data_IF_072670235124
#
_entry.id   IF_072670235124
#
_cell.length_a   1.000
_cell.length_b   1.000
_cell.length_c   1.000
_cell.angle_alpha   90.00
_cell.angle_beta   90.00
_cell.angle_gamma   90.00
#
_symmetry.space_group_name_H-M   'P 1'
#
loop_
_entity.id
_entity.type
_entity.pdbx_description
1 polymer ?
#
# COMPACT_ATOMS: atom_id res chain seq x y z
N UNK A 1 -11.28 -16.17 -5.14
CA UNK A 1 -10.52 -16.16 -3.93
C UNK A 1 -9.27 -14.75 -4.13
N UNK A 2 -9.98 -13.91 -3.18
CA UNK A 2 -10.03 -12.73 -3.39
C UNK A 2 -8.74 -12.42 -2.40
N UNK A 3 -7.57 -12.11 -3.22
CA UNK A 3 -6.12 -11.43 -2.52
C UNK A 3 -6.26 -10.07 -1.29
N UNK A 4 -7.29 -9.92 -1.26
CA UNK A 4 -7.71 -8.53 -0.68
C UNK A 4 -7.38 -8.61 0.97
N UNK A 5 -6.26 -8.00 1.76
CA UNK A 5 -6.01 -8.15 3.12
C UNK A 5 -6.71 -6.70 3.41
N UNK A 6 -7.55 -6.96 4.93
CA UNK A 6 -7.88 -5.41 5.48
C UNK A 6 -6.57 -5.27 6.10
N UNK A 7 -6.19 -3.93 6.08
CA UNK A 7 -5.37 -3.11 7.23
C UNK A 7 -5.34 -3.57 8.47
N UNK A 8 -5.97 -3.59 8.89
CA UNK A 8 -6.36 -4.12 10.37
C UNK A 8 -5.84 -5.24 10.82
N UNK A 9 -5.96 -6.51 9.68
CA UNK A 9 -5.62 -7.70 9.70
C UNK A 9 -3.64 -8.14 9.51
N UNK A 10 -3.58 -7.19 8.72
CA UNK A 10 -2.23 -6.98 8.53
C UNK A 10 -1.24 -5.80 7.16
N UNK A 11 -0.41 -5.17 7.65
CA UNK A 11 -0.32 -4.04 6.65
C UNK A 11 1.11 -4.41 5.53
N UNK A 12 1.22 -3.68 4.84
CA UNK A 12 1.93 -4.30 3.82
C UNK A 12 3.29 -3.79 4.41
N UNK A 13 4.52 -3.79 3.37
CA UNK A 13 6.43 -3.47 4.00
C UNK A 13 6.42 -2.34 3.70
N UNK A 14 7.01 -1.88 4.69
CA UNK A 14 7.38 -0.11 4.17
C UNK A 14 8.12 0.37 2.92
N UNK A 15 7.42 0.79 1.93
CA UNK A 15 7.83 1.49 0.72
C UNK A 15 7.23 0.36 -0.31
N UNK A 16 6.46 -0.85 -0.44
CA UNK A 16 5.69 -1.69 -1.22
C UNK A 16 4.59 -0.66 -2.14
N UNK A 17 4.47 -1.24 -3.11
CA UNK A 17 3.89 -0.99 -4.30
C UNK A 17 2.51 -1.63 -4.16
N UNK A 18 1.66 -1.14 -3.66
CA UNK A 18 -0.16 -2.07 -3.20
C UNK A 18 -1.02 -1.61 -4.42
N UNK A 19 -1.87 -2.30 -4.79
CA UNK A 19 -3.47 -2.52 -5.05
C UNK A 19 -4.30 -1.67 -3.37
N UNK A 20 -4.92 -0.78 -3.93
CA UNK A 20 -5.52 -0.02 -2.37
C UNK A 20 -7.27 -0.19 -2.42
N UNK A 21 -8.06 -0.27 -1.76
CA UNK A 21 -9.22 0.04 -2.06
C UNK A 21 -9.91 0.76 -1.38
N UNK A 22 -10.41 2.05 -1.76
CA UNK A 22 -11.29 3.09 -1.24
C UNK A 22 -13.01 3.06 -1.43
N UNK A 23 -13.59 3.18 -0.75
CA UNK A 23 -14.81 2.57 -0.57
C UNK A 23 -15.66 4.61 -1.41
N UNK A 24 -15.15 5.32 -1.86
CA UNK A 24 -15.52 6.36 -2.68
C UNK A 24 -14.58 6.15 -4.06
N UNK A 25 -13.76 5.87 -4.02
CA UNK A 25 -12.85 6.31 -5.44
C UNK A 25 -12.40 4.73 -6.21
N UNK A 26 -12.80 3.77 -5.32
CA UNK A 26 -12.46 2.06 -5.79
C UNK A 26 -11.14 1.88 -5.71
N UNK A 27 -10.57 1.26 -6.77
CA UNK A 27 -9.29 0.22 -6.92
C UNK A 27 -8.14 1.57 -7.02
N UNK A 28 -7.00 1.69 -6.61
CA UNK A 28 -5.85 2.78 -6.96
C UNK A 28 -4.55 1.15 -6.82
N UNK A 29 -3.57 2.13 -7.76
CA UNK A 29 -2.20 1.79 -6.86
C UNK A 29 -1.60 2.31 -6.22
N UNK A 30 -1.09 2.48 -5.02
CA UNK A 30 -0.56 3.64 -4.42
C UNK A 30 1.07 2.85 -3.66
N UNK A 31 1.86 3.55 -3.43
CA UNK A 31 3.02 3.28 -2.40
C UNK A 31 2.50 3.45 -0.97
N UNK A 32 2.84 2.49 -0.31
CA UNK A 32 2.79 2.28 1.39
C UNK A 32 4.42 2.98 1.83
N UNK A 33 3.59 3.87 3.07
CA UNK A 33 4.71 4.12 4.10
C UNK A 33 4.12 4.60 5.44
N UNK A 34 4.70 3.39 6.31
CA UNK A 34 4.45 3.58 7.98
C UNK A 34 5.06 4.79 8.24
N UNK A 35 4.36 6.10 8.08
CA UNK A 35 4.61 6.79 9.25
C UNK A 35 4.86 6.62 10.46
N UNK A 36 5.48 6.53 11.25
CA UNK A 36 5.84 6.70 12.45
C UNK A 36 6.46 7.79 13.21
N UNK A 37 5.45 8.64 13.61
CA UNK A 37 6.05 10.14 13.97
C UNK A 37 7.19 10.30 14.79
N UNK A 38 7.34 8.95 15.85
CA UNK A 38 8.78 9.02 16.71
C UNK A 38 9.47 8.16 16.74
N UNK A 39 10.68 7.52 16.80
CA UNK A 39 11.36 5.98 16.97
C UNK A 39 10.64 5.30 18.00
N UNK A 40 9.94 5.98 18.96
CA UNK A 40 8.91 4.86 20.17
C UNK A 40 7.84 4.32 19.78
N UNK A 41 7.34 5.00 18.72
CA UNK A 41 6.11 5.13 18.13
C UNK A 41 5.97 3.52 17.61
N UNK A 42 5.35 2.34 18.62
CA UNK A 42 5.34 1.03 17.71
C UNK A 42 4.28 0.81 16.55
N UNK A 43 2.95 2.14 16.66
CA UNK A 43 2.29 2.04 15.30
C UNK A 43 2.39 3.31 14.73
N UNK A 44 2.98 3.36 13.64
CA UNK A 44 3.06 4.36 12.43
C UNK A 44 1.59 4.78 11.98
N UNK A 45 1.32 5.62 10.72
CA UNK A 45 0.27 6.35 10.82
C UNK A 45 0.10 5.42 8.87
N UNK A 46 -0.64 4.83 8.42
CA UNK A 46 -0.68 4.24 7.09
C UNK A 46 -0.94 5.22 6.21
N UNK A 47 0.24 5.50 5.36
CA UNK A 47 0.31 6.23 4.70
C UNK A 47 0.09 5.62 3.05
N UNK A 48 -0.59 5.77 2.03
CA UNK A 48 -0.76 5.76 0.97
C UNK A 48 -0.78 6.49 -0.23
N UNK A 49 0.38 6.29 -0.68
CA UNK A 49 0.66 7.89 -1.76
C UNK A 49 0.96 7.63 -3.33
N UNK A 50 0.27 7.93 -4.06
CA UNK A 50 0.05 8.10 -5.19
C UNK A 50 0.30 9.21 -6.36
N UNK A 51 0.20 9.49 -7.32
CA UNK A 51 0.03 10.53 -8.37
C UNK A 51 -0.88 11.71 -7.97
N UNK A 52 -2.15 11.15 -7.59
CA UNK A 52 -3.74 11.96 -6.79
C UNK A 52 -3.26 12.78 -6.05
N UNK A 53 -2.03 12.56 -4.61
CA UNK A 53 -2.08 12.97 -3.37
C UNK A 53 -1.24 11.92 -2.51
N UNK A 54 -1.83 11.98 -1.04
CA UNK A 54 -1.35 11.02 -0.48
C UNK A 54 -2.97 10.72 1.01
N UNK A 55 -3.52 9.18 0.88
CA UNK A 55 -4.38 9.08 2.33
C UNK A 55 -3.80 8.21 2.86
N UNK A 56 -4.21 8.40 4.30
CA UNK A 56 -3.99 8.16 5.61
C UNK A 56 -5.34 7.77 6.23
N UNK A 57 -5.14 6.15 6.54
CA UNK A 57 -6.99 5.76 7.35
C UNK A 57 -7.57 5.66 6.52
N UNK A 58 -7.61 6.13 5.07
CA UNK A 58 -9.03 5.90 4.44
C UNK A 58 -9.13 4.41 3.59
N UNK A 59 -7.78 3.76 3.58
CA UNK A 59 -7.54 2.58 3.14
C UNK A 59 -8.02 1.31 3.86
N UNK A 60 -9.36 0.61 3.39
CA UNK A 60 -9.80 -0.46 3.81
C UNK A 60 -9.18 -1.73 3.47
N UNK A 61 -8.74 -2.15 2.17
CA UNK A 61 -8.07 -3.09 1.85
C UNK A 61 -6.83 -2.93 1.19
N UNK A 62 -6.18 -3.99 1.11
CA UNK A 62 -4.78 -3.92 -0.25
C UNK A 62 -4.42 -5.19 -0.64
N UNK A 63 -4.11 -5.05 -1.72
CA UNK A 63 -3.43 -6.62 -2.47
C UNK A 63 -2.07 -6.06 -2.67
N UNK A 64 -0.97 -6.66 -2.60
CA UNK A 64 0.44 -7.30 -3.17
C UNK A 64 0.05 -6.56 -4.77
N UNK A 65 0.65 -5.87 -5.58
CA UNK A 65 1.09 -5.89 -7.41
C UNK A 65 2.13 -6.72 -7.56
N UNK A 66 1.42 -7.59 -8.35
CA UNK A 66 2.53 -8.90 -8.69
C UNK A 66 2.99 -8.11 -10.38
N UNK A 67 4.08 -7.11 -9.71
CA UNK A 67 4.33 -6.80 -11.15
C UNK A 67 5.72 -7.63 -12.41
N UNK A 68 5.18 -7.65 -13.25
CA UNK A 68 5.80 -8.28 -14.28
C UNK A 68 7.55 -8.54 -13.90
N UNK A 69 8.35 -9.21 -13.97
CA UNK A 69 9.68 -9.25 -14.33
C UNK A 69 9.94 -8.56 -15.20
N UNK A 70 11.20 -7.17 -14.90
CA UNK A 70 11.40 -6.90 -16.46
C UNK A 70 11.78 -7.67 -17.51
N UNK A 71 11.59 -7.87 -18.75
CA UNK A 71 12.43 -8.22 -19.44
C UNK A 71 14.21 -8.72 -19.24
N UNK A 72 14.46 -9.56 -19.12
CA UNK A 72 16.12 -9.97 -18.37
C UNK A 72 16.64 -9.28 -20.32
N UNK A 73 17.18 -8.43 -19.98
CA UNK A 73 18.06 -7.45 -21.14
C UNK A 73 19.30 -8.42 -21.20
N UNK A 74 18.98 -9.52 -23.05
CA UNK A 74 20.23 -9.97 -23.17
C UNK A 74 21.05 -9.20 -23.29
N UNK A 75 22.19 -9.03 -22.63
CA UNK A 75 23.66 -8.75 -23.18
C UNK A 75 24.42 -9.71 -24.11
#
# INVERSE_FOLDING_TARGET
MDNWIKIEDAQPEDGDIVFTYFEFSGVEIAKYSNLKGTKNEIFGWNCFSNKAGFLTDDVTHWMAVSLPKPPEGGN
#
